data_IF_184261933294
#
_entry.id   IF_184261933294
#
_cell.length_a   1.000
_cell.length_b   1.000
_cell.length_c   1.000
_cell.angle_alpha   90.00
_cell.angle_beta   90.00
_cell.angle_gamma   90.00
#
_symmetry.space_group_name_H-M   'P 1'
#
loop_
_entity.id
_entity.type
_entity.pdbx_description
1 polymer ?
#
# COMPACT_ATOMS: atom_id res chain seq x y z
N UNK A 1 -7.20 -10.01 -23.14
CA UNK A 1 -6.40 -10.50 -21.82
C UNK A 1 -7.50 -10.54 -20.75
N UNK A 2 -7.68 -12.12 -20.82
CA UNK A 2 -8.75 -12.19 -19.54
C UNK A 2 -8.06 -12.14 -18.00
N UNK A 3 -9.00 -11.47 -17.40
CA UNK A 3 -8.80 -10.97 -15.75
C UNK A 3 -8.94 -12.40 -15.82
N UNK A 4 -7.85 -13.33 -15.53
CA UNK A 4 -8.36 -14.43 -14.53
C UNK A 4 -8.88 -13.99 -13.15
N UNK A 5 -10.42 -14.31 -12.71
CA UNK A 5 -10.86 -14.46 -11.29
C UNK A 5 -9.87 -14.99 -10.87
N UNK A 6 -9.19 -14.47 -9.69
CA UNK A 6 -8.36 -14.84 -8.83
C UNK A 6 -9.26 -15.71 -7.76
N UNK A 7 -9.79 -16.83 -7.33
CA UNK A 7 -10.68 -17.27 -6.56
C UNK A 7 -10.43 -16.64 -4.95
N UNK A 8 -11.48 -16.20 -4.56
CA UNK A 8 -11.20 -15.13 -3.26
C UNK A 8 -10.60 -16.65 -2.44
N UNK A 9 -9.72 -16.85 -1.81
CA UNK A 9 -9.10 -18.08 -0.65
C UNK A 9 -9.62 -17.13 0.54
N UNK A 10 -10.46 -16.20 0.37
CA UNK A 10 -11.11 -15.56 2.01
C UNK A 10 -12.51 -15.55 2.25
N UNK A 11 -12.71 -15.62 3.17
CA UNK A 11 -14.25 -14.99 3.03
C UNK A 11 -14.56 -13.75 4.22
N UNK A 12 -15.00 -12.77 3.47
CA UNK A 12 -14.88 -11.14 4.55
C UNK A 12 -16.37 -10.79 4.62
N UNK A 13 -17.38 -11.23 4.49
CA UNK A 13 -19.13 -11.15 4.20
C UNK A 13 -19.78 -9.60 3.70
N UNK A 14 -18.72 -9.04 3.50
CA UNK A 14 -18.41 -7.42 2.69
C UNK A 14 -18.35 -7.60 1.23
N UNK A 15 -19.68 -7.06 0.92
CA UNK A 15 -19.33 -6.63 -0.93
C UNK A 15 -17.98 -5.75 -0.51
N UNK A 16 -17.40 -6.09 -1.54
CA UNK A 16 -15.90 -4.95 -1.96
C UNK A 16 -16.31 -3.49 -2.14
N UNK A 17 -18.24 -3.62 -2.37
CA UNK A 17 -18.60 -2.12 -3.26
C UNK A 17 -18.29 -0.98 -1.70
N UNK A 18 -17.22 -0.87 -2.18
CA UNK A 18 -16.97 0.67 -0.96
C UNK A 18 -18.27 1.32 -1.20
N UNK A 19 -19.51 1.14 -0.39
CA UNK A 19 -20.48 2.08 -0.21
C UNK A 19 -20.02 3.39 -0.90
N UNK A 20 -20.98 4.00 -1.54
CA UNK A 20 -20.67 5.51 -2.37
C UNK A 20 -20.83 6.44 -1.51
N UNK A 21 -20.75 6.61 0.02
CA UNK A 21 -21.31 7.84 0.64
C UNK A 21 -20.87 9.45 0.05
N UNK A 22 -21.36 9.69 -0.27
CA UNK A 22 -21.93 10.91 -1.13
C UNK A 22 -20.76 11.99 -0.01
N UNK A 23 -19.77 11.92 0.01
CA UNK A 23 -18.85 12.91 1.29
C UNK A 23 -18.61 13.66 -0.41
N UNK A 24 -19.17 14.81 0.37
CA UNK A 24 -18.68 16.31 -0.63
C UNK A 24 -16.87 16.83 0.00
N UNK A 25 -16.21 17.09 -1.08
CA UNK A 25 -14.96 17.18 -0.52
C UNK A 25 -14.66 18.64 -0.74
N UNK A 26 -14.17 19.54 -0.29
CA UNK A 26 -13.23 20.50 -0.10
C UNK A 26 -12.20 20.64 -0.70
N UNK A 27 -11.47 20.78 -1.93
CA UNK A 27 -10.45 20.28 -2.51
C UNK A 27 -9.66 21.65 -3.02
N UNK A 28 -8.18 22.24 -2.49
CA UNK A 28 -7.28 22.92 -3.48
C UNK A 28 -6.83 22.51 -4.75
N UNK A 29 -6.83 22.91 -5.72
CA UNK A 29 -6.44 22.50 -6.83
C UNK A 29 -5.32 23.56 -7.69
N UNK A 30 -4.26 23.27 -7.59
CA UNK A 30 -3.40 24.87 -8.40
C UNK A 30 -2.34 23.55 -9.07
N UNK A 31 -2.17 25.10 -10.22
CA UNK A 31 -1.35 23.94 -11.52
C UNK A 31 0.25 25.31 -10.58
N UNK A 32 1.42 24.17 -10.44
CA UNK A 32 2.63 24.76 -10.22
C UNK A 32 3.68 23.79 -11.01
N UNK A 33 3.93 24.72 -12.17
CA UNK A 33 4.94 23.87 -13.38
C UNK A 33 6.38 24.42 -13.15
N UNK A 34 6.61 23.10 -12.57
CA UNK A 34 8.36 22.91 -12.13
C UNK A 34 9.29 22.61 -13.30
N UNK A 35 10.93 23.28 -13.09
CA UNK A 35 11.68 22.78 -14.75
C UNK A 35 11.70 21.73 -14.48
N UNK A 36 12.42 20.48 -14.98
CA UNK A 36 12.94 19.48 -15.35
C UNK A 36 13.97 19.11 -13.81
N UNK A 37 14.88 19.91 -14.05
CA UNK A 37 16.00 20.40 -13.09
C UNK A 37 15.67 20.36 -11.66
N UNK A 38 14.83 21.18 -11.52
CA UNK A 38 13.93 21.34 -9.89
C UNK A 38 12.99 20.72 -9.46
N UNK A 39 12.46 19.40 -10.30
CA UNK A 39 11.56 18.03 -10.27
C UNK A 39 12.21 17.05 -10.03
N UNK A 40 13.64 17.19 -10.41
CA UNK A 40 14.84 16.07 -10.26
C UNK A 40 15.72 16.23 -8.43
N UNK A 41 16.08 17.50 -8.50
CA UNK A 41 15.62 18.15 -6.89
C UNK A 41 15.23 17.99 -6.13
N UNK A 42 13.77 17.75 -6.63
CA UNK A 42 12.53 17.40 -5.57
C UNK A 42 12.55 15.89 -5.02
N UNK A 43 12.64 14.94 -6.06
CA UNK A 43 12.95 14.06 -5.87
C UNK A 43 14.02 13.39 -4.99
N UNK A 44 15.35 13.73 -5.26
CA UNK A 44 16.46 13.86 -4.51
C UNK A 44 16.33 14.24 -2.97
N UNK A 45 15.62 15.03 -2.47
CA UNK A 45 15.40 15.76 -1.29
C UNK A 45 14.48 15.08 -0.63
N UNK A 46 13.63 14.07 -1.59
CA UNK A 46 12.41 13.29 -1.00
C UNK A 46 11.04 14.23 -0.84
N UNK A 47 11.46 15.35 -1.19
CA UNK A 47 10.48 16.31 -1.24
C UNK A 47 8.94 15.92 -2.26
N UNK A 48 9.43 15.15 -3.01
CA UNK A 48 8.34 14.27 -4.20
C UNK A 48 8.62 12.58 -3.56
N UNK A 49 7.82 12.65 -2.52
CA UNK A 49 7.41 10.91 -1.93
C UNK A 49 6.72 10.16 -3.12
N UNK A 50 7.72 8.97 -3.99
CA UNK A 50 7.11 8.40 -4.64
C UNK A 50 6.32 6.83 -4.01
N UNK A 51 5.34 6.70 -3.98
CA UNK A 51 4.50 6.22 -2.91
C UNK A 51 5.12 4.22 -3.77
N UNK A 52 5.47 3.21 -2.81
CA UNK A 52 6.32 2.35 -3.17
C UNK A 52 5.31 0.67 -4.21
N UNK A 53 3.94 1.35 -3.39
CA UNK A 53 3.03 0.55 -4.53
C UNK A 53 2.63 0.25 -5.95
N UNK A 54 2.98 1.82 -6.53
CA UNK A 54 2.56 1.91 -7.78
C UNK A 54 3.30 1.57 -9.09
N UNK A 55 3.37 0.27 -9.22
CA UNK A 55 4.01 -0.16 -10.41
C UNK A 55 5.81 -0.35 -10.38
N UNK A 56 6.53 -0.76 -10.53
CA UNK A 56 7.47 -1.23 -10.77
C UNK A 56 7.94 -0.32 -11.98
N UNK A 57 8.76 0.31 -11.72
CA UNK A 57 9.30 1.02 -13.29
C UNK A 57 8.90 0.03 -14.61
N UNK A 58 8.41 -0.05 -15.21
CA UNK A 58 7.25 -0.44 -16.37
C UNK A 58 7.95 -0.27 -17.48
N UNK A 59 8.18 1.02 -17.88
CA UNK A 59 8.56 1.71 -19.50
C UNK A 59 9.52 0.57 -19.42
N UNK A 60 9.86 0.60 -20.57
CA UNK A 60 11.13 -0.05 -21.70
C UNK A 60 11.80 1.88 -21.84
N UNK A 61 12.90 1.06 -22.72
CA UNK A 61 14.16 2.58 -22.99
C UNK A 61 13.30 3.29 -23.93
N UNK A 62 12.48 2.67 -25.01
CA UNK A 62 11.98 3.48 -25.94
C UNK A 62 11.20 4.19 -25.47
N UNK A 63 9.98 4.02 -24.50
CA UNK A 63 8.85 4.59 -24.50
C UNK A 63 9.18 5.72 -23.19
N UNK A 64 10.78 5.30 -22.60
CA UNK A 64 11.26 6.55 -21.69
C UNK A 64 12.16 7.03 -22.52
N UNK A 65 12.56 6.80 -23.71
CA UNK A 65 13.09 7.61 -24.75
C UNK A 65 12.47 8.91 -25.29
N UNK A 66 11.03 8.58 -25.53
CA UNK A 66 10.41 9.36 -26.43
C UNK A 66 9.55 10.52 -25.30
N UNK A 67 9.91 10.17 -23.74
CA UNK A 67 8.90 11.31 -23.23
C UNK A 67 10.64 12.39 -23.22
N UNK A 68 11.65 11.34 -23.16
CA UNK A 68 12.86 12.35 -23.21
C UNK A 68 13.08 13.54 -24.25
N UNK A 69 12.55 13.20 -25.16
CA UNK A 69 12.70 13.70 -26.84
C UNK A 69 11.26 14.50 -26.57
N UNK A 70 9.81 14.35 -26.17
CA UNK A 70 8.96 15.47 -25.90
C UNK A 70 9.51 16.49 -25.48
N UNK A 71 10.06 16.41 -24.25
CA UNK A 71 10.57 17.17 -23.54
C UNK A 71 11.59 18.18 -24.15
N UNK A 72 12.76 17.92 -24.59
CA UNK A 72 14.07 18.49 -25.44
C UNK A 72 12.99 19.05 -26.40
N UNK A 73 12.17 18.92 -26.94
CA UNK A 73 11.53 19.42 -28.35
C UNK A 73 10.60 20.18 -28.28
N UNK A 74 9.94 20.54 -26.79
CA UNK A 74 9.32 21.37 -26.11
C UNK A 74 7.50 20.56 -26.80
N UNK A 75 7.52 19.42 -26.90
CA UNK A 75 6.21 18.91 -26.86
C UNK A 75 5.12 18.73 -25.38
N UNK A 76 3.96 18.92 -25.27
CA UNK A 76 3.38 18.68 -24.27
C UNK A 76 3.26 17.36 -23.50
N UNK A 77 3.15 17.00 -22.42
CA UNK A 77 3.45 15.83 -21.34
C UNK A 77 2.29 16.02 -20.94
N UNK A 78 1.58 14.97 -20.62
CA UNK A 78 0.47 14.45 -19.19
C UNK A 78 1.01 15.58 -18.26
N UNK A 79 0.19 16.00 -17.35
CA UNK A 79 0.53 16.54 -16.38
C UNK A 79 0.52 15.42 -15.00
N UNK A 80 1.08 16.03 -13.90
CA UNK A 80 1.95 15.31 -12.70
C UNK A 80 0.80 15.49 -11.75
N UNK A 81 0.53 14.46 -11.27
CA UNK A 81 -0.66 14.96 -9.82
C UNK A 81 0.32 14.83 -8.70
N UNK A 82 0.23 15.80 -7.84
CA UNK A 82 1.03 15.62 -6.35
C UNK A 82 0.30 16.23 -5.28
N UNK A 83 -0.08 15.10 -3.97
CA UNK A 83 -1.20 15.60 -3.13
C UNK A 83 0.11 16.41 -2.18
N UNK A 84 -0.39 17.29 -2.01
CA UNK A 84 0.52 18.01 -0.33
C UNK A 84 0.00 17.85 1.17
N UNK A 85 0.86 16.63 1.73
CA UNK A 85 0.10 16.02 2.73
C UNK A 85 0.37 16.90 3.83
N UNK A 86 1.53 17.64 3.45
CA UNK A 86 2.10 19.00 4.82
C UNK A 86 3.17 19.59 4.10
N UNK A 87 3.75 20.95 4.97
CA UNK A 87 4.75 21.73 4.55
C UNK A 87 6.06 21.33 3.85
N UNK A 88 5.63 21.68 2.49
CA UNK A 88 7.29 20.92 1.52
C UNK A 88 6.90 19.43 1.47
N UNK A 89 6.34 18.58 1.52
CA UNK A 89 5.83 17.34 1.53
C UNK A 89 4.64 16.55 0.46
N UNK A 90 5.19 16.45 -0.67
CA UNK A 90 4.27 16.20 -1.86
C UNK A 90 4.83 14.91 -1.89
N UNK A 91 2.85 13.91 -2.11
CA UNK A 91 2.89 12.80 -2.67
C UNK A 91 2.36 11.92 -4.40
N UNK A 92 2.87 11.67 -4.68
CA UNK A 92 2.78 11.62 -6.16
C UNK A 92 1.59 10.88 -6.56
N UNK A 93 0.53 11.36 -6.83
CA UNK A 93 -0.64 10.43 -7.05
C UNK A 93 -0.51 9.60 -8.50
N UNK A 94 0.10 10.91 -9.56
CA UNK A 94 0.17 10.18 -11.10
C UNK A 94 1.22 10.93 -11.45
N UNK A 95 2.28 10.57 -12.69
CA UNK A 95 2.68 10.82 -13.21
C UNK A 95 4.41 10.21 -12.70
N UNK A 96 3.88 9.01 -11.86
CA UNK A 96 5.53 8.24 -11.33
C UNK A 96 6.59 7.87 -12.56
N UNK A 97 5.99 7.39 -13.38
CA UNK A 97 6.87 6.74 -14.66
C UNK A 97 7.77 7.88 -15.57
N UNK A 98 6.81 9.28 -15.01
CA UNK A 98 7.75 10.31 -16.08
C UNK A 98 8.56 10.92 -15.19
N UNK A 99 8.58 10.75 -13.73
CA UNK A 99 9.02 11.50 -13.01
C UNK A 99 10.27 10.76 -12.52
N UNK A 100 10.02 9.29 -12.94
CA UNK A 100 11.44 8.50 -12.78
C UNK A 100 11.93 8.63 -13.90
N UNK A 101 11.15 8.75 -14.93
CA UNK A 101 12.06 8.59 -16.31
C UNK A 101 13.03 9.44 -16.33
N UNK A 102 12.63 10.71 -15.78
CA UNK A 102 13.82 12.50 -15.71
C UNK A 102 14.72 11.86 -14.86
N UNK A 103 14.58 11.39 -13.65
CA UNK A 103 15.36 11.45 -13.23
C UNK A 103 16.40 10.04 -13.34
N UNK A 104 16.09 8.66 -13.51
CA UNK A 104 16.97 8.08 -13.98
C UNK A 104 17.84 8.14 -15.72
N UNK A 105 17.50 9.54 -16.73
CA UNK A 105 18.13 9.77 -17.77
C UNK A 105 18.90 11.26 -17.19
N UNK A 106 18.44 11.78 -15.87
CA UNK A 106 19.89 12.75 -15.52
C UNK A 106 20.61 11.98 -14.78
N UNK A 107 20.96 10.56 -13.83
CA UNK A 107 21.50 9.80 -13.34
C UNK A 107 22.03 9.33 -14.35
N UNK A 108 21.99 8.95 -16.02
CA UNK A 108 22.44 7.98 -16.81
C UNK A 108 22.58 6.50 -16.84
N UNK A 109 21.47 5.99 -16.04
CA UNK A 109 20.89 5.00 -15.49
C UNK A 109 19.44 4.48 -15.55
N UNK A 110 19.72 3.20 -16.06
CA UNK A 110 18.21 2.63 -16.20
C UNK A 110 18.08 1.48 -15.82
N UNK A 111 16.87 1.12 -15.26
CA UNK A 111 16.19 0.06 -14.54
C UNK A 111 16.54 -1.07 -15.33
N UNK A 112 17.02 -2.37 -15.52
CA UNK A 112 16.93 -3.45 -15.84
C UNK A 112 16.00 -4.45 -15.65
N UNK A 113 15.24 -5.07 -16.72
CA UNK A 113 13.91 -5.33 -16.64
C UNK A 113 13.44 -6.75 -15.20
N UNK A 114 15.06 -7.63 -14.90
CA UNK A 114 14.45 -8.89 -14.08
C UNK A 114 15.17 -8.13 -13.22
N UNK A 115 15.75 -6.82 -12.79
CA UNK A 115 15.76 -6.20 -11.32
C UNK A 115 14.73 -5.44 -11.00
N UNK A 116 13.83 -4.87 -11.62
CA UNK A 116 12.71 -4.54 -11.30
C UNK A 116 11.91 -3.86 -10.05
N UNK A 117 11.47 -5.56 -10.00
CA UNK A 117 11.49 -6.26 -8.38
C UNK A 117 12.52 -6.01 -7.44
N UNK A 118 13.38 -6.35 -6.89
CA UNK A 118 14.29 -6.23 -6.25
C UNK A 118 14.50 -4.55 -5.88
N UNK A 119 14.90 -4.02 -7.10
CA UNK A 119 14.84 -2.29 -7.00
C UNK A 119 13.66 -1.94 -6.65
N UNK A 120 12.36 -2.24 -6.76
CA UNK A 120 11.18 -2.11 -5.78
C UNK A 120 11.42 -2.14 -4.24
N UNK A 121 12.01 -3.01 -3.68
CA UNK A 121 12.09 -3.60 -2.34
C UNK A 121 12.93 -2.64 -2.11
N UNK A 122 14.28 -1.79 -2.09
CA UNK A 122 15.31 -1.34 -2.30
C UNK A 122 14.32 -0.14 -1.74
N UNK A 123 13.82 0.46 -2.81
CA UNK A 123 13.39 1.92 -2.66
C UNK A 123 12.14 1.40 -1.79
N UNK A 124 11.37 0.97 -1.41
CA UNK A 124 10.31 0.43 -0.18
C UNK A 124 11.23 0.29 1.07
N UNK A 125 12.11 0.29 1.13
CA UNK A 125 12.85 0.20 2.27
C UNK A 125 13.64 1.17 2.84
N UNK A 126 14.54 1.95 2.06
CA UNK A 126 15.40 3.17 1.92
C UNK A 126 14.79 4.54 2.18
N UNK A 127 13.70 4.21 0.66
CA UNK A 127 12.59 5.71 0.62
C UNK A 127 13.81 6.15 -1.00
N UNK A 128 14.55 5.69 -1.02
CA UNK A 128 15.24 6.43 -2.15
C UNK A 128 16.21 5.38 -3.24
N UNK A 129 17.15 5.55 -4.29
CA UNK A 129 17.61 4.41 -5.20
C UNK A 129 19.24 4.59 -4.23
N UNK A 130 19.86 3.85 -3.24
CA UNK A 130 21.23 4.00 -2.67
C UNK A 130 21.90 4.06 -3.43
N UNK A 131 22.96 5.53 -3.63
CA UNK A 131 24.04 5.00 -4.93
C UNK A 131 24.77 3.61 -5.25
N UNK A 132 25.10 2.83 -4.03
CA UNK A 132 25.66 1.91 -4.34
C UNK A 132 24.92 0.98 -5.27
N UNK A 133 23.94 0.97 -5.01
CA UNK A 133 22.96 0.33 -6.24
C UNK A 133 22.53 0.90 -7.41
N UNK A 134 22.60 2.25 -7.16
CA UNK A 134 21.88 3.31 -8.88
C UNK A 134 23.07 2.94 -9.94
N UNK A 135 24.41 2.70 -9.28
CA UNK A 135 25.13 2.89 -10.14
C UNK A 135 25.93 1.47 -10.33
N UNK A 136 25.36 0.03 -9.63
CA UNK A 136 25.89 -1.18 -10.07
C UNK A 136 24.92 -1.34 -11.33
N UNK A 137 26.09 -2.22 -12.35
CA UNK A 137 25.78 -2.58 -13.57
C UNK A 137 24.77 -4.06 -13.58
N UNK A 138 24.70 -4.22 -12.24
CA UNK A 138 23.85 -5.65 -11.63
C UNK A 138 22.44 -5.15 -11.87
N UNK A 139 22.15 -3.64 -11.35
CA UNK A 139 20.71 -2.96 -11.45
C UNK A 139 20.18 -2.49 -12.48
N UNK A 140 20.94 -1.78 -13.09
CA UNK A 140 21.06 -0.56 -14.06
C UNK A 140 21.98 -0.97 -15.15
N UNK A 141 21.94 -0.31 -16.49
CA UNK A 141 22.62 -0.48 -17.44
C UNK A 141 22.50 1.22 -17.59
N UNK A 142 23.53 1.78 -18.69
CA UNK A 142 23.57 3.13 -19.26
C UNK A 142 22.22 3.62 -20.22
N UNK A 143 21.90 4.69 -19.68
CA UNK A 143 20.60 5.18 -20.22
C UNK A 143 20.77 6.03 -21.20
N UNK A 144 20.71 5.65 -22.44
CA UNK A 144 21.66 6.19 -23.85
C UNK A 144 19.83 6.29 -24.76
N UNK A 145 19.28 7.32 -24.84
CA UNK A 145 18.06 7.21 -26.04
C UNK A 145 18.08 6.98 -27.24
N UNK A 146 16.96 5.91 -27.49
CA UNK A 146 16.51 4.92 -28.19
C UNK A 146 15.24 5.76 -29.08
N UNK A 147 15.72 6.54 -30.20
CA UNK A 147 14.25 6.86 -30.79
C UNK A 147 14.70 6.57 -32.41
N UNK A 148 15.84 5.94 -32.56
CA UNK A 148 15.72 5.99 -34.17
C UNK A 148 14.53 5.11 -35.02
N UNK A 149 13.55 5.33 -35.25
CA UNK A 149 12.79 4.28 -36.36
C UNK A 149 13.48 4.12 -37.77
N UNK A 150 13.06 2.88 -38.57
CA UNK A 150 14.17 2.80 -39.91
C UNK A 150 13.56 3.87 -40.87
N UNK A 151 14.80 4.30 -41.27
CA UNK A 151 14.67 5.44 -42.43
C UNK A 151 14.50 6.82 -41.95
N UNK A 152 14.63 6.91 -40.70
CA UNK A 152 14.67 8.30 -39.95
C UNK A 152 15.59 8.47 -39.21
N UNK A 153 16.48 9.54 -38.80
CA UNK A 153 17.70 9.54 -38.16
C UNK A 153 17.46 10.65 -37.27
N UNK A 154 17.70 10.25 -35.87
CA UNK A 154 16.79 11.15 -34.67
C UNK A 154 18.37 11.45 -34.26
N UNK A 155 18.78 12.95 -33.92
CA UNK A 155 19.60 13.89 -33.30
C UNK A 155 20.17 13.26 -32.54
N UNK A 156 19.08 12.85 -31.26
CA UNK A 156 18.97 12.61 -29.71
C UNK A 156 19.65 10.71 -29.87
N UNK A 157 19.43 10.30 -30.99
CA UNK A 157 19.80 8.67 -30.88
C UNK A 157 21.34 8.61 -30.28
N UNK A 158 20.93 7.77 -29.07
CA UNK A 158 22.32 6.99 -28.13
C UNK A 158 22.87 8.33 -27.31
N UNK A 159 22.14 9.76 -27.38
CA UNK A 159 22.77 10.67 -26.56
C UNK A 159 22.62 10.29 -25.00
N UNK A 160 22.87 10.56 -24.21
CA UNK A 160 22.48 10.95 -22.03
C UNK A 160 22.04 12.09 -21.92
N UNK A 161 22.50 11.98 -20.81
CA UNK A 161 22.32 13.72 -20.37
C UNK A 161 23.69 14.37 -20.24
N UNK A 162 24.87 13.66 -20.01
CA UNK A 162 25.93 14.09 -20.31
C UNK A 162 26.32 15.07 -21.95
N UNK A 163 25.72 13.96 -22.39
CA UNK A 163 26.29 14.15 -23.90
C UNK A 163 24.87 14.91 -24.86
N UNK A 164 24.03 15.95 -24.34
CA UNK A 164 22.82 16.13 -25.04
C UNK A 164 23.36 17.68 -25.55
N UNK A 165 24.52 17.99 -25.40
CA UNK A 165 25.41 19.26 -26.03
C UNK A 165 24.05 20.49 -26.19
N UNK A 166 23.77 20.93 -27.37
CA UNK A 166 23.04 22.02 -27.53
C UNK A 166 21.69 22.24 -26.89
N UNK A 167 21.51 20.55 -26.83
CA UNK A 167 19.59 20.23 -26.25
C UNK A 167 19.67 20.39 -24.91
N UNK A 168 20.69 20.44 -24.05
CA UNK A 168 20.97 20.23 -22.36
C UNK A 168 19.43 21.21 -22.04
N UNK A 169 19.83 22.25 -22.51
CA UNK A 169 19.11 23.55 -21.46
C UNK A 169 17.90 23.06 -22.18
N UNK A 170 17.24 22.95 -23.37
CA UNK A 170 16.25 22.58 -23.62
C UNK A 170 15.54 21.02 -22.82
N UNK A 171 16.04 20.67 -22.37
CA UNK A 171 15.86 19.39 -21.11
C UNK A 171 15.66 19.99 -19.68
N UNK A 172 16.59 20.41 -19.31
CA UNK A 172 16.75 21.33 -17.98
C UNK A 172 15.77 22.53 -17.60
N UNK A 173 15.47 23.40 -18.44
CA UNK A 173 14.73 24.03 -18.19
C UNK A 173 13.01 24.11 -18.97
N UNK A 174 12.60 23.16 -19.15
CA UNK A 174 11.46 22.51 -19.63
C UNK A 174 10.82 22.08 -18.03
N UNK A 175 9.40 23.14 -18.53
CA UNK A 175 8.12 23.31 -17.66
C UNK A 175 7.62 21.83 -17.71
N UNK A 176 7.26 21.07 -16.67
CA UNK A 176 6.45 20.05 -16.87
C UNK A 176 5.16 20.46 -15.60
N UNK A 177 3.94 20.50 -16.00
CA UNK A 177 2.58 20.67 -15.29
C UNK A 177 2.64 19.77 -14.36
N UNK A 178 2.33 20.52 -13.01
CA UNK A 178 2.20 19.67 -12.20
C UNK A 178 0.78 20.42 -11.01
N UNK A 179 0.07 19.67 -11.20
CA UNK A 179 -1.29 19.99 -10.36
C UNK A 179 -1.29 19.45 -9.08
N UNK A 180 -1.01 20.67 -7.89
CA UNK A 180 -0.89 20.44 -6.53
C UNK A 180 -2.41 20.51 -5.79
N UNK A 181 -2.62 19.15 -5.63
CA UNK A 181 -4.26 18.81 -4.99
C UNK A 181 -3.78 19.11 -3.25
N UNK A 182 -4.70 19.50 -2.15
CA UNK A 182 -5.08 20.00 -0.77
C UNK A 182 -6.23 19.41 -0.66
N UNK A 183 -6.46 18.85 0.23
CA UNK A 183 -7.63 18.19 0.73
C UNK A 183 -7.88 19.73 2.48
N UNK A 184 -9.05 20.50 1.43
CA UNK A 184 -9.31 21.35 2.81
C UNK A 184 -10.50 21.00 3.85
N UNK A 185 -11.06 20.15 3.46
CA UNK A 185 -12.51 19.43 4.16
C UNK A 185 -12.64 18.18 3.64
N UNK A 186 -12.52 17.04 4.43
CA UNK A 186 -12.70 17.10 5.91
C UNK A 186 -11.33 17.04 6.43
N UNK A 187 -10.67 18.08 7.14
CA UNK A 187 -9.43 17.73 7.84
C UNK A 187 -9.07 17.03 8.58
N UNK A 188 -9.84 15.92 9.11
CA UNK A 188 -9.70 14.53 9.75
C UNK A 188 -9.14 13.51 9.22
N UNK A 189 -8.89 13.27 7.98
CA UNK A 189 -8.83 12.29 7.45
C UNK A 189 -8.42 12.68 6.19
N UNK A 190 -7.24 11.42 5.30
CA UNK A 190 -7.16 11.83 3.75
C UNK A 190 -7.73 11.25 3.41
N UNK A 191 -9.44 11.04 3.35
CA UNK A 191 -10.04 10.63 2.51
C UNK A 191 -10.21 10.91 0.93
N UNK A 192 -10.24 12.39 0.88
CA UNK A 192 -10.19 13.27 -0.93
C UNK A 192 -8.80 12.37 -1.75
N UNK A 193 -7.73 11.86 -0.79
CA UNK A 193 -6.57 11.48 -1.70
C UNK A 193 -6.68 10.32 -1.61
N UNK A 194 -7.21 9.32 -1.17
CA UNK A 194 -7.40 7.61 -1.32
C UNK A 194 -8.69 7.56 -2.50
N UNK A 195 -9.66 8.39 -2.57
CA UNK A 195 -10.35 8.66 -3.99
C UNK A 195 -9.80 9.11 -4.92
N UNK A 196 -8.89 9.95 -4.87
CA UNK A 196 -8.75 10.42 -5.88
C UNK A 196 -7.49 9.56 -6.69
N UNK A 197 -6.71 8.92 -5.78
CA UNK A 197 -5.73 7.57 -5.75
C UNK A 197 -7.05 6.60 -6.42
N UNK A 198 -7.70 6.47 -6.07
CA UNK A 198 -8.98 5.50 -6.85
C UNK A 198 -9.41 6.03 -8.18
N UNK A 199 -9.75 7.19 -8.65
CA UNK A 199 -10.06 7.30 -9.65
C UNK A 199 -9.06 7.88 -10.71
N UNK A 200 -7.98 8.70 -9.94
CA UNK A 200 -6.99 8.41 -11.36
C UNK A 200 -6.32 7.55 -11.65
N UNK A 201 -6.36 6.74 -11.18
CA UNK A 201 -5.43 5.08 -11.73
C UNK A 201 -6.60 4.20 -11.78
N UNK A 202 -8.05 4.95 -12.16
CA UNK A 202 -8.60 3.29 -12.51
C UNK A 202 -8.87 3.70 -14.09
N UNK A 203 -7.97 4.39 -14.68
CA UNK A 203 -7.63 4.03 -16.14
C UNK A 203 -6.26 3.28 -16.56
N UNK A 204 -5.98 2.47 -15.12
CA UNK A 204 -4.47 1.60 -15.50
C UNK A 204 -4.80 0.10 -14.37
N UNK A 205 -4.40 -0.09 -14.18
CA UNK A 205 -4.69 -1.29 -12.75
C UNK A 205 -4.75 -0.55 -11.95
N UNK A 206 -6.47 -1.03 -11.48
CA UNK A 206 -6.50 -0.45 -10.00
C UNK A 206 -5.98 -1.20 -8.95
N UNK A 207 -5.39 -0.03 -8.38
CA UNK A 207 -4.73 -0.84 -6.67
C UNK A 207 -6.22 -1.10 -5.85
N UNK A 208 -5.53 -1.88 -5.05
CA UNK A 208 -7.07 -2.76 -4.12
C UNK A 208 -6.46 -1.55 -2.43
N UNK A 209 -7.59 -1.67 -1.86
CA UNK A 209 -7.70 -0.53 -0.73
C UNK A 209 -6.36 -0.76 0.66
N UNK A 210 -5.89 -1.94 0.45
CA UNK A 210 -4.76 -2.20 1.07
C UNK A 210 -3.24 -1.60 0.55
N UNK A 211 -3.32 -2.08 -0.94
CA UNK A 211 -1.97 -1.10 -1.39
C UNK A 211 -2.13 0.13 -1.16
N UNK A 212 -3.54 0.89 -1.59
CA UNK A 212 -3.41 2.14 -1.41
C UNK A 212 -3.26 2.68 -0.19
N UNK A 213 -3.46 2.56 0.97
CA UNK A 213 -3.07 2.15 2.51
C UNK A 213 -1.72 2.12 2.75
N UNK A 214 -0.89 1.33 2.17
CA UNK A 214 0.49 0.79 2.57
C UNK A 214 1.02 2.45 1.90
N UNK A 215 1.32 3.02 0.99
CA UNK A 215 1.88 4.39 0.93
C UNK A 215 1.18 5.63 1.40
N UNK A 216 -0.08 5.74 1.12
CA UNK A 216 -1.18 6.78 2.18
C UNK A 216 -0.11 6.88 3.05
N UNK A 217 0.07 5.75 3.95
CA UNK A 217 0.34 5.59 5.97
C UNK A 217 1.07 4.80 5.81
N UNK A 218 2.48 4.52 5.15
CA UNK A 218 3.97 4.24 5.16
C UNK A 218 4.23 4.77 6.29
N UNK A 219 4.76 3.57 7.43
CA UNK A 219 5.53 3.73 8.76
C UNK A 219 5.80 2.17 9.03
N UNK A 220 6.39 2.59 10.52
CA UNK A 220 7.50 1.80 11.17
C UNK A 220 6.46 0.31 11.58
N UNK A 221 4.77 1.09 11.44
CA UNK A 221 3.86 0.33 11.88
C UNK A 221 3.66 -1.27 10.47
N UNK A 222 3.53 -0.83 9.69
CA UNK A 222 3.32 -0.93 8.18
C UNK A 222 4.65 -1.92 7.90
N UNK A 223 5.80 -2.20 8.35
CA UNK A 223 6.94 -2.82 8.34
C UNK A 223 6.83 -3.77 8.86
N UNK A 224 6.41 -3.42 10.41
CA UNK A 224 6.35 -4.40 11.66
C UNK A 224 5.15 -5.75 10.41
N UNK A 225 4.07 -4.94 10.29
CA UNK A 225 2.96 -6.04 9.43
C UNK A 225 3.53 -6.85 8.26
N UNK A 226 4.70 -6.30 7.67
CA UNK A 226 5.19 -7.15 6.84
C UNK A 226 5.84 -8.63 6.98
N UNK A 227 6.52 -8.19 8.22
CA UNK A 227 7.75 -9.21 9.10
C UNK A 227 6.62 -10.15 9.77
N UNK A 228 5.75 -9.91 10.41
CA UNK A 228 4.24 -10.84 10.81
C UNK A 228 3.68 -11.68 9.69
N UNK A 229 3.35 -10.91 8.73
CA UNK A 229 2.71 -11.43 7.49
C UNK A 229 3.81 -12.72 7.32
N UNK A 230 4.91 -12.71 7.28
CA UNK A 230 5.97 -13.78 7.29
C UNK A 230 6.08 -14.58 8.43
N UNK A 231 5.49 -14.91 9.45
CA UNK A 231 5.63 -15.16 10.19
C UNK A 231 5.18 -16.81 10.05
N UNK A 232 5.97 -18.21 10.15
CA UNK A 232 5.62 -19.53 9.54
C UNK A 232 4.55 -19.50 10.43
N UNK A 233 3.82 -19.32 11.11
CA UNK A 233 2.56 -20.23 12.11
C UNK A 233 1.69 -19.34 11.95
N UNK A 234 1.55 -18.20 11.24
CA UNK A 234 0.55 -17.25 10.45
C UNK A 234 0.21 -17.47 8.57
N UNK A 235 1.43 -18.06 8.46
CA UNK A 235 0.90 -18.18 7.24
C UNK A 235 0.62 -19.80 7.03
N UNK A 236 0.78 -20.65 8.13
CA UNK A 236 -0.08 -21.91 8.64
C UNK A 236 -1.62 -21.56 8.98
N UNK A 237 -1.70 -20.84 9.28
CA UNK A 237 -3.06 -20.66 9.80
C UNK A 237 -4.05 -20.03 8.55
N UNK A 238 -3.07 -19.44 8.03
CA UNK A 238 -4.08 -18.83 6.51
C UNK A 238 -4.06 -20.02 5.20
N UNK A 239 -3.62 -20.72 5.75
CA UNK A 239 -3.13 -21.80 4.23
C UNK A 239 -2.24 -21.38 3.50
N UNK A 240 -1.49 -20.53 3.66
CA UNK A 240 -0.67 -19.74 2.54
C UNK A 240 0.73 -19.88 2.77
N UNK A 241 1.68 -20.55 1.89
CA UNK A 241 2.81 -20.47 2.18
C UNK A 241 3.48 -18.78 1.67
N UNK A 242 3.39 -18.39 0.41
CA UNK A 242 3.00 -17.09 -0.22
C UNK A 242 2.69 -16.07 -0.01
N UNK A 243 3.26 -14.70 0.32
CA UNK A 243 2.32 -13.34 0.83
C UNK A 243 1.49 -13.66 -0.86
N UNK A 244 0.13 -12.81 -0.39
CA UNK A 244 -0.87 -12.12 -1.23
C UNK A 244 -0.11 -11.03 -2.31
N UNK A 245 -0.71 -11.38 -3.41
CA UNK A 245 -0.25 -10.38 -4.40
C UNK A 245 -0.56 -8.86 -4.16
N UNK A 246 -1.90 -8.83 -3.72
CA UNK A 246 -2.61 -7.58 -3.20
C UNK A 246 -2.87 -6.94 -2.02
N UNK A 247 -1.76 -8.32 -0.86
CA UNK A 247 -1.92 -7.77 0.29
C UNK A 247 -2.86 -7.86 0.99
N UNK A 248 -3.71 -8.90 0.61
CA UNK A 248 -5.10 -8.95 1.68
C UNK A 248 -5.02 -9.75 2.72
N UNK A 249 -3.77 -10.54 2.75
CA UNK A 249 -3.05 -10.78 4.17
C UNK A 249 -2.64 -9.50 5.46
N UNK A 250 -1.74 -8.89 4.47
CA UNK A 250 -1.27 -7.83 5.41
C UNK A 250 -2.58 -7.18 5.57
N UNK A 251 -4.02 -6.87 5.20
CA UNK A 251 -5.14 -6.32 5.34
C UNK A 251 -5.99 -7.05 6.79
N UNK A 252 -5.55 -8.33 6.58
CA UNK A 252 -6.66 -9.00 7.59
C UNK A 252 -5.99 -9.01 8.90
N UNK A 253 -4.32 -8.63 8.94
CA UNK A 253 -3.31 -8.08 10.10
C UNK A 253 -4.17 -6.89 10.52
N UNK A 254 -3.64 -5.92 9.80
CA UNK A 254 -4.35 -4.65 9.86
C UNK A 254 -5.61 -4.52 10.86
N UNK A 255 -6.64 -5.41 9.85
CA UNK A 255 -8.19 -5.49 10.69
C UNK A 255 -8.13 -6.13 12.17
N UNK A 256 -7.56 -7.04 12.77
CA UNK A 256 -7.27 -7.82 13.61
C UNK A 256 -6.48 -6.67 14.74
N UNK A 257 -5.53 -6.05 14.20
CA UNK A 257 -5.06 -4.98 15.08
C UNK A 257 -5.78 -4.13 15.51
N UNK A 258 -6.28 -2.96 14.64
CA UNK A 258 -7.66 -2.31 14.11
C UNK A 258 -8.48 -2.66 15.66
N UNK A 259 -9.19 -3.62 15.50
CA UNK A 259 -10.30 -4.05 16.33
C UNK A 259 -9.76 -4.10 17.69
N UNK A 260 -8.59 -4.72 17.71
CA UNK A 260 -8.23 -5.21 19.38
C UNK A 260 -7.60 -3.79 19.98
N UNK A 261 -7.22 -2.97 19.02
CA UNK A 261 -6.83 -1.62 19.63
C UNK A 261 -8.09 -0.47 19.30
N UNK A 262 -8.74 -0.50 18.34
CA UNK A 262 -9.82 0.73 18.47
C UNK A 262 -11.19 0.46 18.15
N UNK A 263 -11.42 -1.13 17.82
CA UNK A 263 -13.08 -1.34 18.36
C UNK A 263 -13.86 -0.75 18.87
N UNK A 264 -13.62 0.08 19.74
CA UNK A 264 -14.69 1.34 20.75
C UNK A 264 -15.05 2.40 19.64
N UNK A 265 -14.43 2.68 18.90
CA UNK A 265 -14.41 3.61 17.83
C UNK A 265 -15.11 3.60 16.07
N UNK A 266 -14.91 1.96 16.03
CA UNK A 266 -15.73 1.51 14.99
C UNK A 266 -16.85 2.37 14.62
N UNK A 267 -16.86 2.56 13.27
CA UNK A 267 -17.77 3.01 12.32
C UNK A 267 -17.83 2.69 11.14
N UNK A 268 -18.74 1.77 10.87
CA UNK A 268 -18.39 1.91 8.69
C UNK A 268 -18.45 3.15 8.10
N UNK A 269 -17.70 2.96 6.86
CA UNK A 269 -16.80 1.75 6.57
C UNK A 269 -15.77 1.13 7.00
N UNK A 270 -15.43 -0.16 6.52
CA UNK A 270 -14.28 -0.55 7.21
C UNK A 270 -13.35 -0.53 6.44
N UNK A 271 -13.15 0.17 5.37
CA UNK A 271 -12.37 0.97 4.68
C UNK A 271 -12.04 1.89 5.51
N UNK A 272 -13.26 2.80 6.08
CA UNK A 272 -12.76 4.27 6.10
C UNK A 272 -11.99 3.99 8.05
N UNK A 273 -12.47 2.96 8.48
CA UNK A 273 -11.89 2.54 9.80
C UNK A 273 -10.72 2.20 9.70
N UNK A 274 -9.93 1.63 8.65
CA UNK A 274 -8.97 1.07 8.56
C UNK A 274 -7.50 2.11 8.16
N UNK A 275 -8.26 3.06 7.18
CA UNK A 275 -7.36 4.64 6.92
C UNK A 275 -6.97 5.03 8.24
N UNK A 276 -8.26 5.30 8.98
CA UNK A 276 -7.94 6.22 10.30
C UNK A 276 -6.87 5.56 11.28
N UNK A 277 -7.40 4.55 11.38
CA UNK A 277 -6.67 3.69 12.03
C UNK A 277 -4.85 3.35 11.73
N UNK A 278 -4.65 3.33 10.22
CA UNK A 278 -3.42 3.57 9.68
C UNK A 278 -2.38 5.02 9.94
N UNK A 279 -3.14 5.92 9.80
CA UNK A 279 -2.78 6.93 9.88
C UNK A 279 -2.80 7.10 10.97
N UNK A 280 -3.11 6.58 12.70
CA UNK A 280 -2.73 6.71 13.87
C UNK A 280 -1.48 6.27 14.22
N UNK A 281 -1.49 4.90 13.65
CA UNK A 281 -0.13 3.99 13.54
C UNK A 281 0.94 4.24 13.13
N UNK A 282 1.07 5.33 12.69
CA UNK A 282 2.37 5.75 12.17
C UNK A 282 3.07 6.91 13.36
N UNK A 283 2.12 7.09 15.04
CA UNK A 283 2.88 7.34 15.84
C UNK A 283 3.48 6.22 17.09
N UNK A 284 3.18 4.66 16.58
CA UNK A 284 3.86 3.97 17.57
C UNK A 284 5.14 3.82 17.62
N UNK A 285 5.84 4.13 19.08
CA UNK A 285 6.91 3.39 18.95
C UNK A 285 8.01 2.24 18.64
N UNK A 286 9.31 2.25 18.85
CA UNK A 286 9.63 0.90 18.70
C UNK A 286 8.90 -0.07 19.88
N UNK A 287 9.22 0.51 21.24
CA UNK A 287 8.98 -0.98 22.32
C UNK A 287 7.82 -1.61 22.03
N UNK A 288 6.93 -0.32 21.50
CA UNK A 288 5.23 -0.11 21.04
C UNK A 288 5.02 -1.54 19.91
N UNK A 289 5.99 -1.44 19.07
CA UNK A 289 6.35 -1.92 17.91
C UNK A 289 6.70 -3.37 17.84
N UNK A 290 7.64 -3.76 18.83
CA UNK A 290 8.20 -4.76 19.43
C UNK A 290 7.41 -5.77 20.27
N UNK A 291 6.44 -4.97 21.31
CA UNK A 291 5.39 -5.54 21.51
C UNK A 291 4.18 -6.46 20.89
N UNK A 292 4.19 -5.44 19.77
CA UNK A 292 2.95 -5.69 18.87
C UNK A 292 3.25 -7.30 18.70
N UNK A 293 4.84 -7.57 18.19
CA UNK A 293 5.17 -8.71 17.22
C UNK A 293 5.19 -9.90 18.23
N UNK A 294 5.59 -9.64 19.30
CA UNK A 294 5.39 -10.74 20.24
C UNK A 294 4.14 -11.37 20.81
N UNK A 295 3.14 -10.52 20.77
CA UNK A 295 1.92 -10.79 21.16
C UNK A 295 0.97 -11.61 20.07
N UNK A 296 1.03 -10.91 18.92
CA UNK A 296 0.76 -11.71 17.40
C UNK A 296 1.70 -13.01 17.02
N UNK A 297 2.86 -13.34 17.17
CA UNK A 297 3.30 -14.38 17.57
C UNK A 297 2.82 -15.74 18.65
N UNK A 298 2.66 -14.69 19.65
CA UNK A 298 2.19 -16.06 20.88
C UNK A 298 0.59 -16.10 20.58
N UNK A 299 -0.10 -15.33 20.36
CA UNK A 299 -1.04 -15.90 19.19
C UNK A 299 -1.58 -16.81 17.92
N UNK A 300 -0.62 -16.59 17.45
CA UNK A 300 -0.30 -17.51 16.27
C UNK A 300 0.02 -18.96 17.02
N UNK A 301 0.99 -18.75 17.11
CA UNK A 301 1.99 -20.01 18.40
C UNK A 301 0.92 -20.84 18.87
N UNK A 302 -0.05 -20.16 20.18
CA UNK A 302 -0.87 -20.84 20.83
C UNK A 302 -2.26 -21.58 19.67
N UNK A 303 -2.50 -20.70 18.78
CA UNK A 303 -3.76 -21.25 17.99
C UNK A 303 -3.50 -22.35 17.32
N UNK A 304 -2.40 -22.19 17.18
CA UNK A 304 -1.71 -23.49 15.55
C UNK A 304 -1.91 -24.35 16.86
N UNK A 305 -1.22 -24.60 17.99
CA UNK A 305 -1.32 -25.88 19.36
C UNK A 305 -2.56 -26.51 19.63
N UNK A 306 -3.92 -25.12 19.44
CA UNK A 306 -5.72 -25.92 19.23
C UNK A 306 -5.93 -26.54 17.98
N UNK A 307 -5.34 -25.65 17.06
CA UNK A 307 -5.90 -26.06 16.00
C UNK A 307 -5.24 -25.24 14.61
N UNK A 308 -4.78 -25.89 13.88
CA UNK A 308 -4.09 -24.94 12.33
C UNK A 308 -5.05 -24.47 11.76
N UNK A 309 -6.19 -25.26 11.55
CA UNK A 309 -7.39 -25.19 10.36
C UNK A 309 -8.11 -24.20 11.13
N UNK A 310 -8.35 -23.46 12.14
CA UNK A 310 -9.19 -23.06 12.98
C UNK A 310 -10.59 -22.03 12.55
N UNK A 311 -9.62 -21.01 11.38
CA UNK A 311 -9.87 -19.81 10.73
C UNK A 311 -10.56 -20.20 9.27
N UNK A 312 -10.12 -22.26 8.93
CA UNK A 312 -10.89 -22.45 7.69
C UNK A 312 -12.60 -22.78 7.54
N UNK A 313 -13.10 -21.78 7.24
CA UNK A 313 -15.00 -22.28 7.48
C UNK A 313 -14.66 -23.36 6.51
N UNK A 314 -16.12 -24.15 6.53
CA UNK A 314 -16.23 -25.37 5.95
C UNK A 314 -15.97 -25.27 4.28
N UNK A 315 -15.93 -23.98 3.86
CA UNK A 315 -16.19 -23.72 2.45
C UNK A 315 -14.48 -23.68 1.74
N UNK A 316 -13.54 -24.39 2.82
CA UNK A 316 -12.41 -23.84 2.78
C UNK A 316 -11.31 -22.40 3.00
N UNK A 317 -12.72 -21.48 2.44
CA UNK A 317 -11.89 -20.23 2.74
C UNK A 317 -11.53 -20.01 4.34
N UNK A 318 -10.41 -19.22 4.17
CA UNK A 318 -9.83 -18.05 5.15
C UNK A 318 -11.52 -17.20 5.82
N UNK A 319 -11.68 -17.46 7.29
CA UNK A 319 -12.67 -16.27 7.61
C UNK A 319 -12.08 -15.04 9.03
N UNK A 320 -12.25 -13.96 7.73
CA UNK A 320 -11.49 -12.57 8.70
C UNK A 320 -12.23 -12.56 9.67
N UNK A 321 -13.61 -12.67 10.06
CA UNK A 321 -14.80 -12.03 11.12
C UNK A 321 -14.18 -13.16 12.22
N UNK A 322 -14.32 -14.13 11.94
CA UNK A 322 -13.30 -15.38 13.23
C UNK A 322 -12.56 -15.10 13.49
N UNK A 323 -11.45 -14.66 12.56
CA UNK A 323 -10.05 -14.31 13.24
C UNK A 323 -10.11 -13.07 13.83
N UNK A 324 -10.69 -12.57 13.47
CA UNK A 324 -11.04 -10.59 14.53
C UNK A 324 -11.65 -11.02 15.77
N UNK A 325 -12.77 -11.83 15.83
CA UNK A 325 -13.09 -11.93 16.55
C UNK A 325 -12.61 -12.92 17.99
N UNK A 326 -11.81 -13.71 18.14
CA UNK A 326 -10.91 -14.41 18.68
C UNK A 326 -9.66 -13.91 18.98
N UNK A 327 -8.92 -13.33 17.96
CA UNK A 327 -7.98 -12.29 18.15
C UNK A 327 -8.09 -11.67 19.46
N UNK A 328 -9.04 -10.56 19.32
CA UNK A 328 -9.44 -9.58 20.48
C UNK A 328 -10.19 -10.56 21.32
N UNK A 329 -10.73 -11.29 21.16
CA UNK A 329 -11.14 -12.34 23.01
C UNK A 329 -9.65 -12.69 23.95
N UNK A 330 -9.01 -13.10 22.89
CA UNK A 330 -7.60 -13.53 23.44
C UNK A 330 -6.55 -12.79 23.96
N UNK A 331 -6.32 -11.70 23.20
CA UNK A 331 -5.50 -10.85 23.28
C UNK A 331 -5.83 -9.31 24.32
N UNK A 332 -6.87 -8.63 23.95
CA UNK A 332 -7.87 -7.94 25.02
C UNK A 332 -7.04 -7.58 25.93
N UNK A 333 -6.83 -8.63 26.97
CA UNK A 333 -6.31 -8.43 28.67
C UNK A 333 -4.98 -8.40 28.56
N UNK A 334 -4.39 -8.99 27.21
CA UNK A 334 -3.05 -8.94 27.43
C UNK A 334 -2.33 -7.30 26.70
N UNK A 335 -3.14 -7.10 25.88
CA UNK A 335 -2.65 -5.80 25.48
C UNK A 335 -3.10 -4.59 26.64
N UNK A 336 -4.20 -4.58 27.49
CA UNK A 336 -4.67 -3.70 28.59
C UNK A 336 -3.35 -3.65 29.98
N UNK A 337 -3.27 -4.80 29.54
CA UNK A 337 -1.78 -5.04 30.92
C UNK A 337 -0.66 -4.82 30.11
N UNK A 338 -0.10 -5.01 28.79
CA UNK A 338 1.10 -4.58 28.36
C UNK A 338 1.90 -6.11 28.65
N UNK A 339 1.04 -7.30 29.01
CA UNK A 339 1.93 -8.16 29.21
C UNK A 339 1.61 -9.43 27.70
N UNK A 340 2.30 -10.59 27.57
CA UNK A 340 2.21 -11.70 26.24
C UNK A 340 1.44 -12.73 26.82
N UNK A 341 0.45 -12.46 28.11
CA UNK A 341 -0.49 -13.62 28.48
C UNK A 341 -1.35 -13.67 28.04
N UNK A 342 -1.75 -14.37 26.85
CA UNK A 342 -3.04 -14.34 26.02
C UNK A 342 -3.79 -15.44 26.59
N UNK A 343 -5.35 -15.01 26.98
CA UNK A 343 -6.28 -15.97 27.60
C UNK A 343 -6.22 -17.17 26.57
N UNK A 344 -6.33 -18.22 27.55
CA UNK A 344 -6.12 -19.74 27.18
C UNK A 344 -7.21 -19.99 26.47
N UNK A 345 -8.01 -20.40 25.29
CA UNK A 345 -9.36 -21.13 25.04
C UNK A 345 -9.03 -22.88 24.72
N UNK A 346 -10.03 -23.34 24.55
CA UNK A 346 -10.08 -25.19 24.27
C UNK A 346 -10.60 -25.27 22.40
N UNK A 347 -10.34 -25.91 22.11
CA UNK A 347 -11.21 -26.23 20.85
C UNK A 347 -12.86 -26.35 20.85
N UNK A 348 -13.43 -27.00 21.93
CA UNK A 348 -14.93 -27.08 22.47
C UNK A 348 -15.47 -25.85 22.16
N UNK A 349 -14.42 -24.63 23.55
CA UNK A 349 -14.69 -23.26 22.85
C UNK A 349 -14.66 -22.41 21.59
N UNK A 350 -14.52 -22.86 20.89
CA UNK A 350 -14.27 -22.53 19.70
C UNK A 350 -15.15 -22.93 18.74
N UNK A 351 -15.55 -24.43 19.23
CA UNK A 351 -16.51 -24.77 18.29
C UNK A 351 -17.87 -24.74 19.00
N UNK A 352 -17.93 -24.09 20.16
CA UNK A 352 -18.80 -23.13 20.68
C UNK A 352 -19.54 -22.22 20.18
N UNK A 353 -18.49 -21.80 20.02
CA UNK A 353 -18.22 -19.93 19.33
C UNK A 353 -18.82 -20.03 18.09
N UNK A 354 -18.43 -21.00 16.79
CA UNK A 354 -18.61 -20.96 15.51
C UNK A 354 -19.73 -22.13 15.41
N UNK A 355 -20.54 -22.83 16.24
CA UNK A 355 -22.00 -23.08 16.38
C UNK A 355 -22.85 -22.04 17.04
N UNK A 356 -22.63 -21.19 17.25
CA UNK A 356 -23.59 -20.11 17.65
C UNK A 356 -24.53 -19.35 16.65
N UNK A 357 -25.55 -19.47 16.55
CA UNK A 357 -26.20 -18.79 15.79
C UNK A 357 -26.24 -17.42 15.72
N UNK A 358 -26.32 -16.84 16.93
CA UNK A 358 -26.28 -15.32 16.94
C UNK A 358 -25.34 -14.61 16.28
N UNK A 359 -23.83 -15.52 16.37
CA UNK A 359 -22.56 -15.09 15.69
C UNK A 359 -22.25 -15.38 14.26
N UNK A 360 -22.97 -16.62 13.92
CA UNK A 360 -23.02 -16.92 12.66
C UNK A 360 -23.96 -15.96 11.79
N UNK A 361 -24.57 -15.48 12.36
CA UNK A 361 -25.51 -14.43 11.68
C UNK A 361 -24.36 -13.12 11.05
N UNK A 362 -24.20 -12.88 12.43
CA UNK A 362 -23.81 -11.41 12.40
C UNK A 362 -21.94 -11.49 11.81
N UNK A 363 -21.52 -12.69 11.18
CA UNK A 363 -20.60 -13.06 10.68
C UNK A 363 -20.77 -13.60 8.96
N UNK A 364 -21.87 -13.29 8.61
CA UNK A 364 -22.30 -13.82 7.55
C UNK A 364 -23.45 -12.55 6.32
N UNK A 365 -23.89 -11.87 7.01
CA UNK A 365 -25.08 -10.62 6.86
C UNK A 365 -24.33 -9.25 7.38
N UNK A 366 -23.92 -8.21 6.29
CA UNK A 366 -23.44 -6.98 6.08
C UNK A 366 -22.65 -7.12 7.41
N UNK A 367 -21.29 -7.61 7.73
CA UNK A 367 -20.47 -8.02 8.52
C UNK A 367 -19.61 -6.89 9.04
N UNK A 368 -19.22 -5.85 8.46
CA UNK A 368 -18.74 -4.85 8.61
C UNK A 368 -20.35 -3.70 9.04
N UNK A 369 -21.24 -4.23 9.56
CA UNK A 369 -22.29 -2.98 10.15
C UNK A 369 -21.91 -3.05 11.57
N UNK A 370 -22.29 -2.30 11.74
CA UNK A 370 -21.53 -1.47 13.90
C UNK A 370 -22.16 -2.69 14.48
N UNK A 371 -23.43 -2.93 14.60
CA UNK A 371 -23.78 -3.64 15.34
C UNK A 371 -23.76 -5.45 15.25
N UNK A 372 -23.04 -5.96 14.49
CA UNK A 372 -22.48 -7.10 14.07
C UNK A 372 -21.05 -7.26 14.25
N UNK A 373 -20.11 -5.95 13.94
CA UNK A 373 -19.09 -6.46 15.02
C UNK A 373 -19.19 -6.17 16.55
N UNK A 374 -19.86 -5.29 17.09
CA UNK A 374 -19.80 -5.39 18.13
C UNK A 374 -20.90 -6.74 18.93
N UNK A 375 -21.77 -7.09 18.13
CA UNK A 375 -22.30 -8.55 18.78
C UNK A 375 -21.01 -9.59 18.12
N UNK A 376 -20.35 -9.78 17.15
CA UNK A 376 -19.26 -11.09 17.40
C UNK A 376 -18.03 -10.86 18.70
N UNK A 377 -17.01 -9.03 18.56
CA UNK A 377 -16.91 -9.16 19.54
C UNK A 377 -17.36 -9.69 21.10
N UNK A 378 -18.98 -9.38 21.44
CA UNK A 378 -18.53 -9.54 22.92
C UNK A 378 -19.39 -11.02 22.38
N UNK A 379 -19.37 -11.67 21.83
CA UNK A 379 -20.17 -13.04 22.11
C UNK A 379 -18.66 -13.92 22.31
N UNK A 380 -17.82 -13.81 21.47
CA UNK A 380 -16.19 -14.00 21.13
C UNK A 380 -15.79 -13.94 22.63
N UNK A 381 -15.58 -12.68 23.16
CA UNK A 381 -15.25 -12.26 24.61
C UNK A 381 -16.05 -13.10 25.58
N UNK A 382 -17.25 -12.81 25.89
CA UNK A 382 -18.14 -14.14 26.70
C UNK A 382 -17.93 -15.96 26.11
N UNK A 383 -17.93 -16.14 25.38
CA UNK A 383 -17.35 -17.95 25.30
C UNK A 383 -16.23 -17.91 25.12
N UNK A 384 -15.08 -16.92 24.62
CA UNK A 384 -13.81 -17.81 25.01
C UNK A 384 -13.11 -17.31 26.01
N UNK A 385 -13.79 -16.34 27.00
CA UNK A 385 -14.22 -15.69 27.92
C UNK A 385 -13.51 -16.52 29.27
#
# INVERSE_FOLDING_TARGET
MDQEQEEKWYSDGDDDSIGYSFKEYDITSTPNDFNTKTIIDFIESGLFKIPGFQRNYVWDVKRASKLIESIIIGLPIPQVFLYEEGKNSYLVVDGQQRLLTLFFFHKMRFPRKDKRFELRQIFEESGKFPDEVLYDDKYFEDFKLKLNEPGVENKLENLNYATLGEFKNGFDLRTVRNIMIKQNFPSDDDSAMFEIFNRLNSGGITLKPQEIRTSLYHSQFYNYLYKINLYPNWRRLLNKAEPDTHMKDVEIVLRGFAMLMDSENYRPSMTQFLNKFSKKSRNYDANALEYFQNLFQAFCDYIVEVDPNLFVARTGKFSITIFESIFVALCFDALKNKTLEIKKTSLAKVVELQENDTFNRASQDNTAGKANVETRLRIAKETLG
#
